data_IF_643230649836
#
_entry.id   IF_643230649836
#
_cell.length_a   1.000
_cell.length_b   1.000
_cell.length_c   1.000
_cell.angle_alpha   90.00
_cell.angle_beta   90.00
_cell.angle_gamma   90.00
#
_symmetry.space_group_name_H-M   'P 1'
#
loop_
_entity.id
_entity.type
_entity.pdbx_description
1 polymer ?
#
# COMPACT_ATOMS: atom_id res chain seq x y z
N UNK A 1 -69.91 42.24 -36.67
CA UNK A 1 -68.63 43.40 -36.29
C UNK A 1 -69.18 43.61 -34.46
N UNK A 2 -68.59 43.40 -33.45
CA UNK A 2 -66.90 43.60 -33.14
C UNK A 2 -66.48 43.40 -31.90
N UNK A 3 -65.45 42.92 -31.42
CA UNK A 3 -65.45 42.19 -30.12
C UNK A 3 -65.07 43.21 -29.19
N UNK A 4 -65.31 43.87 -28.06
CA UNK A 4 -64.56 44.74 -27.30
C UNK A 4 -64.14 43.48 -26.11
N UNK A 5 -62.68 43.15 -26.32
CA UNK A 5 -61.84 42.54 -25.35
C UNK A 5 -61.16 43.55 -24.49
N UNK A 6 -61.36 44.09 -23.17
CA UNK A 6 -60.45 45.21 -22.68
C UNK A 6 -60.00 44.27 -21.56
N UNK A 7 -58.72 43.45 -22.17
CA UNK A 7 -57.81 42.90 -20.96
C UNK A 7 -57.12 43.92 -20.11
N UNK A 8 -57.73 44.43 -19.12
CA UNK A 8 -57.30 45.02 -17.92
C UNK A 8 -55.72 45.05 -18.10
N UNK A 9 -55.21 46.04 -18.02
CA UNK A 9 -53.80 46.25 -17.97
C UNK A 9 -53.27 45.51 -17.03
N UNK A 10 -53.76 45.39 -15.53
CA UNK A 10 -53.22 44.50 -14.32
C UNK A 10 -52.99 43.29 -14.55
N UNK A 11 -53.39 42.50 -15.71
CA UNK A 11 -53.56 41.26 -15.89
C UNK A 11 -52.47 40.71 -16.68
N UNK A 12 -52.42 41.92 -17.24
CA UNK A 12 -51.32 41.59 -18.29
C UNK A 12 -49.53 42.15 -17.74
N UNK A 13 -49.44 43.00 -16.46
CA UNK A 13 -48.44 43.56 -15.83
C UNK A 13 -48.10 42.42 -14.71
N UNK A 14 -49.14 41.66 -14.24
CA UNK A 14 -48.99 40.20 -13.39
C UNK A 14 -48.23 38.98 -13.98
N UNK A 15 -48.87 39.17 -15.53
CA UNK A 15 -48.33 37.82 -16.45
C UNK A 15 -47.24 38.19 -16.61
N UNK A 16 -46.59 39.38 -16.74
CA UNK A 16 -45.27 39.71 -17.15
C UNK A 16 -44.20 39.94 -16.43
N UNK A 17 -44.60 40.14 -15.23
CA UNK A 17 -44.04 39.87 -14.03
C UNK A 17 -43.93 38.04 -13.31
N UNK A 18 -44.53 37.22 -13.74
CA UNK A 18 -45.09 35.74 -13.46
C UNK A 18 -43.63 35.22 -14.83
N UNK A 19 -44.27 35.65 -15.56
CA UNK A 19 -43.22 35.25 -17.22
C UNK A 19 -41.66 35.59 -16.79
N UNK A 20 -41.35 36.92 -16.47
CA UNK A 20 -40.08 37.70 -16.15
C UNK A 20 -39.09 36.97 -14.84
N UNK A 21 -40.50 36.56 -14.04
CA UNK A 21 -39.71 36.25 -12.51
C UNK A 21 -39.38 34.69 -13.10
N UNK A 22 -40.37 33.85 -14.02
CA UNK A 22 -39.70 31.93 -14.41
C UNK A 22 -38.89 32.32 -15.31
N UNK A 23 -38.44 33.36 -16.21
CA UNK A 23 -37.51 33.87 -17.13
C UNK A 23 -35.77 33.26 -16.26
N UNK A 24 -36.12 34.62 -15.24
CA UNK A 24 -34.95 34.92 -14.15
C UNK A 24 -34.50 33.91 -13.37
N UNK A 25 -35.92 33.11 -13.00
CA UNK A 25 -35.25 32.14 -12.12
C UNK A 25 -34.96 30.89 -12.85
N UNK A 26 -35.46 30.45 -14.28
CA UNK A 26 -35.08 29.24 -15.00
C UNK A 26 -33.23 29.84 -15.54
N UNK A 27 -32.85 30.98 -15.95
CA UNK A 27 -31.48 31.61 -16.40
C UNK A 27 -30.65 30.83 -14.82
N UNK A 28 -30.80 31.51 -13.78
CA UNK A 28 -30.24 31.61 -12.38
C UNK A 28 -29.55 29.77 -12.09
N UNK A 29 -31.23 28.84 -12.73
CA UNK A 29 -30.83 27.55 -12.26
C UNK A 29 -30.17 26.71 -13.31
N UNK A 30 -30.03 27.57 -14.69
CA UNK A 30 -28.87 26.76 -15.81
C UNK A 30 -27.61 27.31 -15.52
N UNK A 31 -27.49 28.79 -15.06
CA UNK A 31 -26.19 29.15 -14.47
C UNK A 31 -25.78 28.28 -13.42
N UNK A 32 -25.82 28.27 -12.34
CA UNK A 32 -25.90 26.90 -11.23
C UNK A 32 -25.28 25.80 -11.57
N UNK A 33 -26.06 24.92 -12.74
CA UNK A 33 -25.92 24.00 -13.14
C UNK A 33 -24.32 23.83 -13.97
N UNK A 34 -24.22 25.33 -14.82
CA UNK A 34 -23.21 25.07 -15.39
C UNK A 34 -21.94 25.32 -14.23
N UNK A 35 -21.95 25.97 -13.34
CA UNK A 35 -21.19 26.33 -12.80
C UNK A 35 -21.08 24.94 -12.16
N UNK A 36 -21.71 24.37 -11.37
CA UNK A 36 -21.42 23.30 -10.61
C UNK A 36 -20.56 21.94 -11.37
N UNK A 37 -20.83 22.26 -13.05
CA UNK A 37 -20.31 21.26 -13.72
C UNK A 37 -19.03 21.85 -14.37
N UNK A 38 -18.79 22.96 -14.49
CA UNK A 38 -17.38 23.24 -14.92
C UNK A 38 -16.29 23.18 -13.25
N UNK A 39 -17.06 23.36 -12.16
CA UNK A 39 -15.94 23.15 -10.95
C UNK A 39 -15.56 21.33 -10.97
N UNK A 40 -16.96 20.85 -11.39
CA UNK A 40 -16.80 19.48 -11.35
C UNK A 40 -15.01 18.65 -12.03
N UNK A 41 -15.21 19.07 -13.71
CA UNK A 41 -14.77 19.01 -14.71
C UNK A 41 -13.32 19.27 -13.88
N UNK A 42 -13.09 20.45 -13.68
CA UNK A 42 -12.14 21.18 -13.16
C UNK A 42 -11.19 20.22 -12.17
N UNK A 43 -12.25 19.67 -11.31
CA UNK A 43 -11.22 19.18 -9.88
C UNK A 43 -11.41 17.54 -10.38
N UNK A 44 -11.82 17.10 -11.60
CA UNK A 44 -11.59 15.85 -12.04
C UNK A 44 -10.54 16.22 -12.58
N UNK A 45 -10.28 16.90 -13.36
CA UNK A 45 -8.71 17.35 -14.23
C UNK A 45 -7.58 17.38 -13.48
N UNK A 46 -8.00 18.15 -12.01
CA UNK A 46 -7.18 18.14 -11.47
C UNK A 46 -6.30 16.83 -10.87
N UNK A 47 -7.48 16.19 -10.44
CA UNK A 47 -7.10 14.82 -9.98
C UNK A 47 -6.21 13.53 -11.25
N UNK A 48 -6.94 13.90 -12.44
CA UNK A 48 -6.05 13.36 -13.45
C UNK A 48 -4.44 13.74 -13.87
N UNK A 49 -4.25 15.12 -12.83
CA UNK A 49 -2.98 15.68 -13.05
C UNK A 49 -2.09 15.27 -11.73
N UNK A 50 -2.88 14.52 -10.92
CA UNK A 50 -1.96 13.32 -9.82
C UNK A 50 -1.53 14.42 -8.57
N UNK A 51 -2.41 15.81 -8.81
CA UNK A 51 -2.52 16.73 -7.36
C UNK A 51 -3.06 16.34 -6.56
N UNK A 52 -4.07 16.13 -6.08
CA UNK A 52 -4.92 15.16 -4.77
C UNK A 52 -4.11 14.13 -4.77
N UNK A 53 -3.23 13.16 -5.76
CA UNK A 53 -2.67 11.93 -4.94
C UNK A 53 -2.25 11.86 -3.45
N UNK A 54 -0.92 12.85 -3.29
CA UNK A 54 -0.92 12.89 -1.74
C UNK A 54 -1.84 12.82 -0.50
N UNK A 55 -3.25 14.00 -0.96
CA UNK A 55 -4.17 13.48 0.26
C UNK A 55 -4.93 12.47 0.29
N UNK A 56 -4.95 11.77 -0.98
CA UNK A 56 -5.51 10.09 -1.03
C UNK A 56 -4.78 9.57 -0.29
N UNK A 57 -2.98 9.27 -0.23
CA UNK A 57 -2.61 8.82 0.08
C UNK A 57 -2.46 8.88 1.57
N UNK A 58 -2.55 10.13 1.89
CA UNK A 58 -2.63 10.64 3.67
C UNK A 58 -4.20 9.78 3.72
N UNK A 59 -5.24 9.97 3.03
CA UNK A 59 -6.51 9.03 3.17
C UNK A 59 -6.72 7.93 3.92
N UNK A 60 -5.42 7.40 2.66
CA UNK A 60 -5.16 5.67 2.94
C UNK A 60 -4.74 5.47 4.19
N UNK A 61 -3.72 6.43 4.58
CA UNK A 61 -2.91 5.77 6.03
C UNK A 61 -3.65 5.92 6.99
N UNK A 62 -4.45 7.29 6.94
CA UNK A 62 -5.86 7.32 7.99
C UNK A 62 -6.91 6.10 8.26
N UNK A 63 -6.99 5.46 7.31
CA UNK A 63 -7.98 4.98 7.24
C UNK A 63 -7.20 2.79 7.62
N UNK A 64 -5.95 2.72 7.01
CA UNK A 64 -5.28 1.51 7.19
C UNK A 64 -5.25 1.58 9.24
N UNK A 65 -4.71 2.82 9.64
CA UNK A 65 -4.52 3.13 10.90
C UNK A 65 -5.35 2.31 12.08
N UNK A 66 -6.65 2.78 11.63
CA UNK A 66 -7.83 2.61 11.92
C UNK A 66 -8.35 0.78 12.11
N UNK A 67 -7.75 0.02 11.38
CA UNK A 67 -7.89 -1.08 10.97
C UNK A 67 -7.33 -1.90 13.05
N UNK A 68 -7.90 -2.52 12.93
CA UNK A 68 -6.76 -3.74 14.12
C UNK A 68 -6.00 -4.42 13.73
N UNK A 69 -4.77 -4.34 14.57
CA UNK A 69 -3.54 -5.10 14.41
C UNK A 69 -4.22 -6.70 14.41
N UNK A 70 -3.56 -7.54 13.05
CA UNK A 70 -3.44 -8.70 13.56
C UNK A 70 -2.20 -9.40 14.31
N UNK A 71 -2.46 -10.89 15.19
CA UNK A 71 -1.61 -11.55 15.69
C UNK A 71 -0.59 -12.02 15.19
N UNK A 72 0.50 -11.91 15.39
CA UNK A 72 2.06 -12.23 14.82
C UNK A 72 1.48 -13.74 13.65
N UNK A 73 2.18 -13.61 12.34
CA UNK A 73 2.50 -14.40 11.76
C UNK A 73 3.31 -16.02 12.09
N UNK A 74 2.26 -16.97 12.97
CA UNK A 74 2.88 -18.31 13.34
C UNK A 74 4.12 -18.93 12.34
N UNK A 75 3.97 -18.55 11.16
CA UNK A 75 4.52 -19.09 10.21
C UNK A 75 6.26 -18.78 9.62
N UNK A 76 6.11 -17.09 10.66
CA UNK A 76 7.68 -16.10 10.04
C UNK A 76 8.59 -16.64 11.42
N UNK A 77 9.23 -16.29 11.70
CA UNK A 77 10.48 -15.89 12.54
C UNK A 77 11.52 -15.41 11.92
N UNK A 78 11.95 -13.78 12.74
CA UNK A 78 12.70 -13.01 12.20
C UNK A 78 13.91 -13.15 13.38
N UNK A 79 15.37 -12.82 12.82
CA UNK A 79 16.57 -13.18 13.27
C UNK A 79 17.12 -11.54 12.99
N UNK A 80 16.80 -10.68 14.20
CA UNK A 80 16.89 -9.27 14.11
C UNK A 80 18.61 -9.12 14.36
N UNK A 81 19.54 -8.78 13.78
CA UNK A 81 20.99 -8.08 14.32
C UNK A 81 21.20 -6.17 14.54
N UNK A 82 20.50 -6.70 16.20
CA UNK A 82 20.17 -5.16 17.04
C UNK A 82 21.76 -4.27 16.83
N UNK A 83 21.21 -3.45 17.70
CA UNK A 83 22.63 -2.39 18.20
C UNK A 83 23.03 -3.39 19.06
N UNK A 84 22.71 -3.86 20.23
CA UNK A 84 23.74 -4.58 20.72
C UNK A 84 24.50 -5.84 20.82
N UNK A 85 24.03 -6.80 19.21
CA UNK A 85 24.67 -7.31 18.31
C UNK A 85 26.02 -6.70 18.18
N UNK A 86 25.80 -5.95 17.32
CA UNK A 86 27.30 -5.08 16.48
C UNK A 86 27.72 -4.83 17.80
N UNK A 87 27.57 -4.16 18.79
CA UNK A 87 28.25 -3.97 19.86
C UNK A 87 29.08 -4.71 20.42
N UNK A 88 28.12 -5.75 20.89
CA UNK A 88 28.75 -7.15 21.41
C UNK A 88 29.66 -7.57 20.62
N UNK A 89 30.00 -7.91 19.06
CA UNK A 89 30.37 -8.55 18.40
C UNK A 89 31.62 -7.62 18.43
N UNK A 90 31.71 -6.04 18.25
CA UNK A 90 32.58 -5.15 18.04
C UNK A 90 32.76 -4.63 16.83
N UNK A 91 32.21 -4.83 15.67
CA UNK A 91 32.40 -5.02 14.20
C UNK A 91 30.88 -5.04 13.31
N UNK A 92 31.02 -4.08 12.20
CA UNK A 92 30.17 -3.96 11.34
C UNK A 92 30.58 -4.09 9.89
N UNK A 93 30.26 -4.37 8.81
CA UNK A 93 29.26 -5.81 9.08
C UNK A 93 29.53 -6.82 9.77
N UNK A 94 28.82 -7.78 10.45
CA UNK A 94 28.88 -9.09 10.80
C UNK A 94 30.01 -10.09 10.23
N UNK A 95 31.03 -11.32 10.78
CA UNK A 95 31.96 -11.59 10.02
C UNK A 95 31.16 -12.53 9.46
N UNK A 96 31.66 -13.71 8.57
CA UNK A 96 31.33 -14.62 7.95
C UNK A 96 30.87 -16.18 8.59
N UNK A 97 31.92 -16.04 9.99
CA UNK A 97 31.87 -16.93 10.81
C UNK A 97 30.64 -16.80 11.57
N UNK A 98 30.45 -15.66 12.12
CA UNK A 98 29.11 -15.41 12.45
C UNK A 98 28.16 -15.38 12.34
N UNK A 99 28.11 -15.31 10.86
CA UNK A 99 26.83 -15.77 10.19
C UNK A 99 26.98 -17.17 9.58
N UNK A 100 27.90 -17.62 9.54
CA UNK A 100 28.18 -19.42 9.44
C UNK A 100 27.45 -20.36 10.09
N UNK A 101 27.70 -20.02 11.98
CA UNK A 101 27.68 -20.11 13.16
C UNK A 101 25.83 -20.07 13.35
N UNK A 102 25.44 -19.13 12.93
CA UNK A 102 23.93 -18.66 13.34
C UNK A 102 23.00 -19.61 12.09
N UNK A 103 23.78 -19.38 10.61
CA UNK A 103 22.88 -20.38 9.61
C UNK A 103 23.06 -21.58 10.50
N UNK A 104 24.15 -22.63 10.73
CA UNK A 104 24.22 -23.54 11.38
C UNK A 104 23.37 -24.29 12.49
N UNK A 105 23.01 -23.04 13.46
CA UNK A 105 22.17 -23.47 14.27
C UNK A 105 20.47 -23.17 14.13
N UNK A 106 20.07 -22.36 13.20
CA UNK A 106 18.90 -22.44 12.98
C UNK A 106 18.71 -23.29 12.07
N UNK A 107 19.60 -24.03 11.03
CA UNK A 107 19.46 -25.11 10.06
C UNK A 107 19.56 -26.56 11.35
N UNK A 108 19.97 -27.02 12.01
CA UNK A 108 19.67 -27.57 12.69
C UNK A 108 18.11 -28.31 13.24
N UNK A 109 17.46 -26.85 13.61
CA UNK A 109 16.13 -27.13 13.79
C UNK A 109 15.02 -27.37 12.53
N UNK A 110 15.27 -27.62 11.52
CA UNK A 110 15.14 -27.53 10.16
C UNK A 110 13.66 -27.02 9.59
N UNK A 111 14.23 -25.35 9.42
CA UNK A 111 13.51 -24.49 8.75
C UNK A 111 12.74 -25.02 7.35
N UNK A 112 12.03 -24.10 7.01
CA UNK A 112 11.53 -24.54 5.73
C UNK A 112 12.28 -23.85 4.78
N UNK A 113 12.76 -22.52 4.94
CA UNK A 113 13.46 -21.91 3.91
C UNK A 113 14.02 -20.69 4.74
N UNK A 114 15.31 -20.32 4.62
CA UNK A 114 15.93 -19.19 5.72
C UNK A 114 16.01 -18.17 4.15
N UNK A 115 15.46 -16.90 4.63
CA UNK A 115 16.08 -15.59 3.77
C UNK A 115 17.24 -14.88 4.64
N UNK A 116 17.88 -14.76 3.93
CA UNK A 116 18.97 -14.11 3.97
C UNK A 116 18.83 -12.57 3.68
N UNK A 117 18.38 -11.46 4.08
CA UNK A 117 18.36 -9.66 3.59
C UNK A 117 19.34 -9.32 4.48
N UNK A 118 20.41 -9.63 3.75
CA UNK A 118 21.69 -9.20 3.84
C UNK A 118 22.96 -9.09 2.72
N UNK A 119 23.58 -7.99 2.22
CA UNK A 119 23.93 -8.02 1.19
C UNK A 119 25.58 -8.97 1.91
N UNK A 120 25.77 -10.07 0.62
CA UNK A 120 27.26 -10.98 0.82
C UNK A 120 27.89 -10.96 -0.66
N UNK A 121 27.87 -9.90 -1.16
CA UNK A 121 28.65 -10.21 -2.58
C UNK A 121 30.08 -10.05 -2.42
N UNK A 122 30.69 -9.46 -1.44
CA UNK A 122 32.12 -9.46 -0.66
C UNK A 122 32.40 -10.54 0.40
N UNK A 123 33.31 -11.42 0.17
CA UNK A 123 33.97 -12.20 1.80
C UNK A 123 33.69 -10.85 2.80
N UNK A 124 33.58 -11.18 4.05
CA UNK A 124 34.13 -10.52 5.26
C UNK A 124 34.23 -11.40 6.15
N UNK A 125 36.08 -11.41 6.28
CA UNK A 125 36.28 -12.23 7.42
C UNK A 125 36.68 -12.14 8.88
N UNK A 126 36.68 -13.04 9.35
CA UNK A 126 37.26 -14.23 9.31
C UNK A 126 36.04 -15.35 8.76
N UNK A 127 35.89 -16.38 8.39
CA UNK A 127 34.92 -17.50 8.36
C UNK A 127 34.61 -17.51 7.07
N UNK A 128 34.88 -17.72 5.77
CA UNK A 128 34.10 -17.12 4.28
C UNK A 128 34.03 -18.93 3.86
N UNK A 129 34.74 -19.32 4.22
CA UNK A 129 34.46 -21.11 3.60
C UNK A 129 33.75 -22.01 4.77
N UNK A 130 33.51 -21.30 6.00
CA UNK A 130 32.45 -22.34 6.33
C UNK A 130 30.94 -21.25 6.42
N UNK A 131 31.14 -20.08 5.62
CA UNK A 131 30.01 -19.53 5.52
C UNK A 131 29.53 -20.16 3.72
N UNK A 132 30.56 -20.41 2.80
CA UNK A 132 30.30 -20.91 1.47
C UNK A 132 29.70 -22.38 1.55
N UNK A 133 29.80 -23.30 2.95
CA UNK A 133 29.51 -24.58 3.52
C UNK A 133 28.22 -24.24 3.66
N UNK A 134 27.54 -23.36 4.51
CA UNK A 134 26.28 -22.78 4.68
C UNK A 134 25.13 -22.46 3.89
N UNK A 135 26.12 -21.87 2.83
CA UNK A 135 24.99 -21.44 1.49
C UNK A 135 24.73 -22.43 0.54
N UNK A 136 25.47 -23.43 0.42
CA UNK A 136 24.98 -24.36 -0.15
C UNK A 136 23.97 -25.64 0.09
N UNK A 137 23.05 -25.06 1.33
CA UNK A 137 22.09 -25.47 1.67
C UNK A 137 20.76 -24.98 0.74
N UNK A 138 20.28 -25.89 0.31
CA UNK A 138 19.02 -25.17 -1.08
C UNK A 138 17.90 -24.28 -0.54
N UNK A 139 17.47 -24.32 1.04
CA UNK A 139 16.87 -23.72 1.70
C UNK A 139 17.15 -22.53 2.24
N UNK A 140 18.25 -22.23 1.95
CA UNK A 140 18.92 -20.64 1.90
C UNK A 140 18.80 -19.95 0.76
N UNK A 141 18.03 -18.73 0.87
CA UNK A 141 17.84 -17.60 -0.58
C UNK A 141 18.47 -16.93 0.21
N UNK A 142 19.14 -15.41 -0.89
CA UNK A 142 19.92 -14.64 -0.84
C UNK A 142 19.55 -13.35 -1.59
N UNK A 143 20.12 -12.51 -1.14
CA UNK A 143 20.03 -11.03 -1.70
C UNK A 143 20.85 -11.30 -3.17
N UNK A 144 19.85 -9.43 -3.69
CA UNK A 144 20.71 -8.82 -4.76
C UNK A 144 19.83 -7.30 -4.28
N UNK A 145 20.33 -6.80 -4.96
CA UNK A 145 20.31 -4.62 -4.85
C UNK A 145 20.28 -4.84 -6.53
N UNK A 146 19.37 -4.22 -7.06
CA UNK A 146 19.07 -3.63 -8.03
C UNK A 146 19.29 -2.33 -8.63
N UNK A 147 18.75 -1.31 -7.38
CA UNK A 147 19.26 -0.03 -7.41
C UNK A 147 18.63 0.46 -8.97
N UNK A 148 18.80 2.19 -8.69
CA UNK A 148 18.17 2.70 -9.76
C UNK A 148 19.11 2.97 -10.88
N UNK A 149 20.46 2.53 -10.42
CA UNK A 149 21.64 2.56 -11.10
C UNK A 149 22.60 1.83 -10.79
N UNK A 150 23.66 1.93 -11.48
CA UNK A 150 25.01 0.72 -11.38
C UNK A 150 25.42 1.19 -10.33
N UNK A 151 25.59 2.23 -9.89
CA UNK A 151 26.14 2.38 -8.33
C UNK A 151 25.19 1.86 -7.29
N UNK A 152 23.99 1.68 -7.38
CA UNK A 152 23.31 1.30 -5.98
C UNK A 152 23.39 -0.11 -6.29
N UNK A 153 23.31 -0.74 -7.20
CA UNK A 153 23.05 -2.46 -7.54
C UNK A 153 24.11 -2.70 -7.20
N UNK A 154 24.13 -4.10 -5.90
CA UNK A 154 24.80 -4.98 -5.25
C UNK A 154 24.23 -6.17 -5.99
N UNK A 155 25.54 -6.97 -6.51
CA UNK A 155 25.61 -8.18 -6.83
C UNK A 155 24.96 -9.29 -6.23
N UNK A 156 24.57 -10.53 -6.44
CA UNK A 156 24.55 -11.14 -5.66
C UNK A 156 25.63 -12.36 -4.98
N UNK A 157 25.27 -13.29 -3.87
CA UNK A 157 26.56 -13.63 -3.08
C UNK A 157 26.83 -14.85 -4.33
N UNK A 158 28.18 -15.09 -4.79
CA UNK A 158 28.39 -15.89 -6.14
C UNK A 158 28.48 -16.98 -5.41
N UNK A 159 28.38 -17.64 -4.38
CA UNK A 159 27.69 -18.98 -3.94
C UNK A 159 26.75 -19.11 -3.88
N UNK A 160 25.16 -18.79 -4.44
CA UNK A 160 24.44 -19.15 -4.22
C UNK A 160 23.76 -18.90 -5.75
N UNK A 161 22.83 -19.92 -6.09
CA UNK A 161 22.52 -19.91 -8.08
C UNK A 161 21.20 -19.03 -8.20
N UNK A 162 21.29 -18.43 -9.38
CA UNK A 162 20.86 -17.16 -9.09
C UNK A 162 18.71 -17.99 -8.88
N UNK A 163 18.20 -18.90 -9.62
CA UNK A 163 16.70 -19.49 -9.07
C UNK A 163 16.71 -19.20 -6.93
N UNK A 164 17.96 -18.88 -6.16
CA UNK A 164 17.55 -18.83 -5.10
C UNK A 164 18.26 -17.62 -4.36
N UNK A 165 18.60 -16.71 -5.69
CA UNK A 165 18.48 -15.20 -5.27
C UNK A 165 17.51 -14.33 -5.28
N UNK A 166 16.48 -13.42 -4.44
CA UNK A 166 15.82 -12.52 -4.70
C UNK A 166 16.29 -11.23 -4.46
N UNK A 167 15.76 -10.19 -4.98
CA UNK A 167 15.97 -8.74 -5.12
C UNK A 167 15.35 -8.24 -3.51
N UNK A 168 16.23 -7.30 -3.17
CA UNK A 168 15.29 -6.51 -1.45
C UNK A 168 15.26 -5.09 -1.95
N UNK A 169 14.90 -4.75 -2.82
CA UNK A 169 14.89 -3.50 -3.36
C UNK A 169 13.08 -3.27 -2.80
N UNK A 170 13.14 -2.05 -2.07
CA UNK A 170 12.12 -1.35 -0.92
C UNK A 170 11.01 -0.27 -2.26
N UNK A 171 9.75 -0.48 -2.78
CA UNK A 171 9.46 0.60 -3.70
C UNK A 171 8.59 1.43 -2.66
N UNK A 172 8.93 2.97 -2.50
CA UNK A 172 8.78 4.40 -1.93
C UNK A 172 8.09 5.09 -2.96
N UNK A 173 6.75 5.70 -2.29
CA UNK A 173 6.38 6.28 -2.82
C UNK A 173 6.40 7.94 -2.69
N UNK A 174 6.32 8.44 -3.88
CA UNK A 174 7.00 10.26 -3.87
C UNK A 174 6.59 10.57 -2.47
N UNK A 175 6.31 10.27 -1.60
CA UNK A 175 6.26 10.60 0.23
C UNK A 175 7.39 10.39 1.06
N UNK A 176 8.13 9.00 0.19
CA UNK A 176 9.14 7.96 0.85
C UNK A 176 8.35 7.70 1.93
N UNK A 177 7.08 7.05 2.05
CA UNK A 177 6.77 5.90 2.60
C UNK A 177 6.56 5.07 1.52
N UNK A 178 6.79 3.57 2.41
CA UNK A 178 6.73 2.40 1.89
C UNK A 178 5.17 1.70 1.90
N UNK A 179 4.52 1.93 0.52
CA UNK A 179 2.81 1.26 0.40
C UNK A 179 2.82 0.38 -0.51
N UNK A 180 4.27 -0.52 -1.13
CA UNK A 180 4.14 -0.94 -2.08
C UNK A 180 4.99 -2.04 -1.86
N UNK A 181 4.62 -3.45 -2.74
CA UNK A 181 4.97 -5.05 -2.41
C UNK A 181 5.70 -5.14 -3.80
N UNK A 182 6.50 -4.79 -4.15
CA UNK A 182 7.09 -5.10 -5.03
C UNK A 182 7.15 -6.78 -5.12
N UNK A 183 6.74 -7.89 -6.87
CA UNK A 183 6.60 -8.96 -6.83
C UNK A 183 7.59 -9.66 -7.52
N UNK A 184 7.51 -8.53 -9.03
CA UNK A 184 9.25 -9.38 -9.44
C UNK A 184 9.37 -7.81 -10.36
N UNK A 185 10.45 -7.73 -10.85
CA UNK A 185 10.79 -6.64 -12.16
C UNK A 185 11.48 -7.75 -12.90
N UNK A 186 11.04 -7.01 -14.19
CA UNK A 186 11.53 -7.47 -15.39
C UNK A 186 12.76 -6.44 -15.78
N UNK A 187 13.81 -7.25 -15.87
CA UNK A 187 15.06 -6.88 -16.48
C UNK A 187 15.06 -7.03 -18.04
N UNK A 188 16.24 -6.41 -18.62
CA UNK A 188 16.83 -6.30 -20.09
C UNK A 188 16.71 -8.07 -20.71
N UNK A 189 17.35 -8.77 -19.78
CA UNK A 189 17.42 -10.58 -19.56
C UNK A 189 16.66 -11.32 -19.07
N UNK A 190 16.45 -10.69 -17.91
CA UNK A 190 15.21 -12.07 -17.03
C UNK A 190 14.21 -11.23 -16.08
N UNK A 191 13.32 -11.58 -15.87
CA UNK A 191 12.55 -11.33 -14.12
C UNK A 191 12.73 -11.93 -13.48
N UNK A 192 13.27 -10.59 -12.37
CA UNK A 192 13.77 -11.21 -11.32
C UNK A 192 12.51 -10.79 -9.93
N UNK A 193 12.51 -12.16 -9.59
CA UNK A 193 11.56 -12.28 -8.42
C UNK A 193 11.73 -11.19 -7.08
N UNK A 194 11.55 -11.03 -6.30
CA UNK A 194 11.67 -10.30 -4.95
C UNK A 194 11.86 -11.23 -4.13
N UNK A 195 12.70 -10.87 -2.93
CA UNK A 195 12.73 -11.69 -1.92
C UNK A 195 11.80 -12.42 -0.75
N UNK A 196 10.42 -11.15 -1.20
CA UNK A 196 9.87 -11.38 -0.20
C UNK A 196 8.45 -12.84 -1.19
N UNK A 197 8.65 -12.96 -2.61
CA UNK A 197 7.81 -13.64 -3.04
C UNK A 197 8.29 -15.17 -3.69
N UNK A 198 10.39 -15.10 -3.28
CA UNK A 198 10.65 -16.37 -3.37
C UNK A 198 10.50 -16.77 -2.11
N UNK A 199 10.38 -16.67 -0.97
CA UNK A 199 10.26 -17.20 0.42
C UNK A 199 9.03 -17.59 0.69
N UNK A 200 7.75 -17.27 -0.03
CA UNK A 200 6.47 -17.53 0.21
C UNK A 200 6.16 -18.40 -0.69
N UNK A 201 6.89 -18.61 -2.50
CA UNK A 201 6.75 -19.68 -3.23
C UNK A 201 7.55 -21.14 -2.80
N UNK A 202 8.51 -20.99 -2.21
CA UNK A 202 9.54 -22.15 -0.93
C UNK A 202 9.30 -22.45 0.03
N UNK A 203 8.06 -21.74 0.96
CA UNK A 203 7.07 -22.53 1.69
C UNK A 203 5.97 -23.10 1.02
N UNK A 204 5.47 -22.47 0.01
CA UNK A 204 3.78 -22.75 -0.23
C UNK A 204 4.25 -24.04 -1.35
N UNK A 205 5.31 -24.07 -2.02
CA UNK A 205 5.58 -25.56 -2.75
C UNK A 205 5.87 -26.84 -1.92
N UNK A 206 5.88 -26.50 -0.58
CA UNK A 206 5.82 -28.11 0.15
C UNK A 206 4.22 -28.56 0.42
N UNK A 207 3.51 -27.77 0.03
CA UNK A 207 1.73 -27.72 0.16
C UNK A 207 1.47 -28.15 -1.32
N UNK A 208 2.15 -28.47 -2.13
CA UNK A 208 1.98 -28.35 -3.60
C UNK A 208 1.35 -27.04 -4.28
N UNK A 209 2.12 -26.09 -4.05
CA UNK A 209 1.23 -24.38 -4.54
C UNK A 209 2.40 -23.94 -5.25
N UNK A 210 2.58 -24.09 -6.59
CA UNK A 210 3.18 -23.23 -7.53
C UNK A 210 2.95 -22.19 -8.15
N UNK A 211 3.69 -20.76 -8.51
CA UNK A 211 3.56 -19.86 -9.28
C UNK A 211 3.16 -19.98 -10.43
N UNK A 212 2.01 -19.75 -10.72
CA UNK A 212 1.46 -19.66 -12.33
C UNK A 212 1.04 -18.39 -12.71
N UNK A 213 0.68 -18.27 -14.04
CA UNK A 213 0.30 -17.10 -14.73
C UNK A 213 -0.76 -17.20 -15.40
N UNK A 214 -1.83 -16.25 -14.98
CA UNK A 214 -3.15 -16.70 -15.73
C UNK A 214 -3.13 -16.33 -17.24
N UNK A 215 -4.32 -16.70 -17.52
CA UNK A 215 -4.14 -16.20 -19.24
C UNK A 215 -3.67 -14.50 -19.62
N UNK A 216 -4.39 -13.11 -18.37
CA UNK A 216 -3.78 -11.95 -18.59
C UNK A 216 -2.99 -11.34 -17.97
N UNK A 217 -1.89 -12.75 -17.97
CA UNK A 217 -0.43 -12.70 -17.20
C UNK A 217 -0.42 -12.04 -15.62
N UNK A 218 -1.50 -12.36 -14.93
CA UNK A 218 -1.03 -11.93 -13.44
C UNK A 218 -0.72 -13.04 -12.84
N UNK A 219 -0.12 -12.67 -11.55
CA UNK A 219 0.64 -14.23 -10.56
C UNK A 219 -0.50 -14.55 -10.10
N UNK A 220 -0.81 -16.06 -10.50
CA UNK A 220 -1.24 -16.84 -9.44
C UNK A 220 -0.28 -17.79 -8.59
N UNK A 221 -1.17 -18.02 -6.91
CA UNK A 221 -0.77 -18.87 -6.35
C UNK A 221 -1.79 -19.75 -5.63
N UNK A 222 -1.97 -20.62 -6.33
CA UNK A 222 -3.20 -21.88 -6.44
C UNK A 222 -4.46 -21.45 -6.57
N UNK A 223 -5.32 -21.03 -5.22
CA UNK A 223 -6.47 -20.15 -6.26
C UNK A 223 -6.48 -18.58 -5.69
N UNK A 224 -5.47 -18.21 -5.70
CA UNK A 224 -5.67 -16.91 -5.16
C UNK A 224 -4.46 -15.85 -6.10
N UNK A 225 -5.10 -15.03 -7.62
CA UNK A 225 -5.05 -14.12 -7.98
C UNK A 225 -4.49 -12.48 -7.62
N UNK A 226 -3.12 -12.42 -7.55
CA UNK A 226 -2.33 -11.28 -7.22
C UNK A 226 -2.99 -10.24 -8.04
N UNK A 227 -3.40 -8.86 -8.23
CA UNK A 227 -3.83 -8.21 -8.97
C UNK A 227 -2.72 -7.20 -9.23
N UNK A 228 -1.92 -6.57 -10.23
CA UNK A 228 -0.74 -5.82 -10.29
C UNK A 228 -1.41 -4.27 -10.03
N UNK A 229 -1.08 -3.65 -9.67
CA UNK A 229 -0.89 -1.94 -8.95
C UNK A 229 -0.81 -1.51 -10.23
N UNK A 230 -2.10 -0.95 -11.00
CA UNK A 230 -1.96 0.19 -12.17
C UNK A 230 -2.27 1.87 -11.91
N UNK A 231 -1.41 2.70 -12.58
CA UNK A 231 -0.92 4.18 -12.25
C UNK A 231 -1.95 4.61 -11.38
N UNK A 232 -3.56 4.05 -12.13
CA UNK A 232 -4.55 4.91 -11.44
C UNK A 232 -5.60 4.07 -10.40
N UNK A 233 -4.65 3.26 -10.02
CA UNK A 233 -5.41 2.67 -8.86
C UNK A 233 -5.57 3.25 -7.48
N UNK A 234 -7.38 3.27 -7.33
CA UNK A 234 -7.35 3.83 -6.25
C UNK A 234 -7.27 5.62 -5.83
N UNK A 235 -6.02 5.50 -5.23
CA UNK A 235 -6.01 7.15 -4.98
C UNK A 235 -4.77 7.71 -6.10
N UNK A 236 -3.84 6.54 -6.19
CA UNK A 236 -3.21 6.60 -7.42
C UNK A 236 -3.30 7.00 -8.76
N UNK A 237 -2.54 7.84 -9.38
CA UNK A 237 -2.53 9.17 -10.86
C UNK A 237 -1.27 8.69 -11.34
N UNK A 238 -0.29 8.93 -10.90
CA UNK A 238 1.09 8.99 -11.12
C UNK A 238 2.43 7.98 -11.03
N UNK A 239 1.82 6.90 -10.32
CA UNK A 239 3.05 5.90 -9.81
C UNK A 239 3.75 5.24 -11.38
N UNK A 240 5.25 5.04 -10.85
CA UNK A 240 5.81 4.23 -12.49
C UNK A 240 5.12 2.53 -12.01
N UNK A 241 4.19 1.54 -12.95
CA UNK A 241 3.56 0.68 -12.78
C UNK A 241 4.24 -0.41 -13.89
N UNK A 242 5.36 0.31 -14.00
CA UNK A 242 6.62 -1.06 -15.16
C UNK A 242 7.01 -2.28 -14.19
N UNK A 243 6.95 -2.51 -13.59
CA UNK A 243 7.19 -3.48 -12.64
C UNK A 243 5.58 -4.33 -12.06
N UNK A 244 5.98 -5.39 -11.42
CA UNK A 244 4.62 -6.17 -11.17
C UNK A 244 4.77 -6.23 -9.49
N UNK A 245 4.13 -5.32 -8.92
CA UNK A 245 3.56 -4.71 -7.74
C UNK A 245 2.18 -4.57 -7.28
N UNK A 246 2.04 -4.99 -6.26
CA UNK A 246 0.32 -4.77 -5.39
C UNK A 246 0.42 -3.65 -4.38
N UNK A 247 -0.41 -3.43 -3.62
CA UNK A 247 -0.59 -2.78 -2.17
C UNK A 247 -0.12 -3.04 -1.20
N UNK A 248 0.39 -2.80 -0.48
CA UNK A 248 1.35 -4.22 0.38
C UNK A 248 -0.25 -4.08 1.84
N UNK A 249 -0.28 -4.98 1.99
CA UNK A 249 -1.40 -4.93 3.43
C UNK A 249 -0.86 -5.35 4.65
N UNK A 250 -0.40 -4.17 5.27
CA UNK A 250 0.38 -4.71 6.40
C UNK A 250 -0.34 -5.42 7.71
N UNK A 251 0.06 -6.48 8.03
CA UNK A 251 -0.79 -7.35 9.23
C UNK A 251 -0.82 -6.64 10.62
N UNK A 252 0.28 -6.16 10.62
CA UNK A 252 0.56 -4.87 12.37
C UNK A 252 1.87 -3.45 12.47
N UNK A 253 1.43 -2.89 12.71
CA UNK A 253 2.36 -1.66 13.15
C UNK A 253 4.05 -1.93 12.78
N UNK A 254 4.24 -3.18 14.31
CA UNK A 254 5.46 -3.41 14.12
C UNK A 254 5.34 -5.06 14.59
N UNK A 255 4.71 -5.71 14.42
CA UNK A 255 4.33 -7.34 15.51
C UNK A 255 4.26 -8.38 14.54
N UNK A 256 4.79 -8.07 12.98
CA UNK A 256 4.37 -9.05 12.27
C UNK A 256 4.74 -10.46 11.79
N UNK A 257 5.46 -10.61 13.01
CA UNK A 257 6.23 -12.18 13.42
C UNK A 257 6.62 -11.96 14.40
N UNK A 258 7.41 -13.14 15.15
CA UNK A 258 8.00 -13.47 16.43
C UNK A 258 9.45 -12.92 16.01
N UNK A 259 9.77 -12.22 16.88
CA UNK A 259 11.55 -11.58 16.57
C UNK A 259 12.46 -12.33 17.61
N UNK A 260 13.58 -12.88 17.03
CA UNK A 260 14.60 -13.04 18.17
C UNK A 260 15.66 -12.45 17.76
N UNK A 261 17.13 -12.03 18.42
CA UNK A 261 18.47 -11.14 18.25
C UNK A 261 19.34 -12.58 17.57
N UNK A 262 20.52 -11.95 16.75
CA UNK A 262 21.22 -12.78 16.23
C UNK A 262 21.91 -13.37 17.38
N UNK A 263 22.79 -12.70 18.83
CA UNK A 263 22.91 -13.19 19.94
C UNK A 263 22.34 -14.38 20.36
N UNK A 264 20.72 -13.81 20.73
CA UNK A 264 19.86 -14.96 20.84
C UNK A 264 20.00 -16.58 20.53
N UNK A 265 20.37 -16.39 19.18
CA UNK A 265 20.86 -17.84 18.18
C UNK A 265 22.01 -18.28 18.66
N UNK A 266 22.84 -17.76 18.78
CA UNK A 266 24.72 -18.20 19.11
C UNK A 266 24.31 -18.24 19.89
N UNK A 267 23.86 -17.82 21.01
CA UNK A 267 23.51 -18.77 22.71
C UNK A 267 22.97 -20.01 22.35
N UNK A 268 22.21 -20.28 21.12
CA UNK A 268 21.04 -21.70 21.46
C UNK A 268 20.06 -20.99 22.28
N UNK A 269 19.51 -19.76 22.86
CA UNK A 269 18.49 -18.97 23.50
C UNK A 269 17.06 -19.21 22.71
N UNK A 270 17.04 -20.25 22.14
CA UNK A 270 15.71 -20.13 21.03
C UNK A 270 15.31 -21.63 21.36
N UNK A 271 13.76 -21.65 21.29
CA UNK A 271 12.98 -22.56 20.97
C UNK A 271 13.09 -23.53 19.45
N UNK A 272 13.06 -24.97 19.80
CA UNK A 272 13.17 -25.34 18.24
C UNK A 272 11.86 -25.24 17.81
N UNK A 273 10.79 -24.92 18.22
CA UNK A 273 9.07 -25.12 17.77
C UNK A 273 9.46 -23.51 16.85
N UNK A 274 10.10 -22.41 17.32
CA UNK A 274 10.11 -20.96 16.71
C UNK A 274 10.80 -21.30 15.07
N UNK A 275 11.55 -22.28 15.09
CA UNK A 275 12.35 -22.40 13.73
C UNK A 275 11.97 -23.55 12.74
N UNK A 276 11.26 -24.54 12.98
CA UNK A 276 10.81 -25.71 12.99
C UNK A 276 9.89 -25.44 11.62
N UNK A 277 10.01 -26.14 10.51
CA UNK A 277 8.61 -25.74 9.41
C UNK A 277 8.21 -24.61 9.23
N UNK A 278 9.46 -23.39 9.64
CA UNK A 278 8.74 -21.84 9.30
C UNK A 278 9.62 -21.28 8.39
N UNK A 279 9.76 -19.83 7.89
CA UNK A 279 9.88 -19.02 7.08
C UNK A 279 11.24 -18.42 8.35
N UNK A 280 12.35 -18.50 8.29
CA UNK A 280 13.28 -17.75 8.76
C UNK A 280 13.85 -16.67 7.92
N UNK A 281 13.17 -15.08 8.15
CA UNK A 281 14.20 -13.86 7.90
C UNK A 281 15.38 -13.40 8.68
N UNK A 282 16.52 -13.05 8.37
CA UNK A 282 17.98 -12.72 8.64
C UNK A 282 17.95 -11.36 8.08
N UNK A 283 18.09 -10.54 9.10
CA UNK A 283 18.43 -9.22 8.79
C UNK A 283 18.44 -7.92 9.50
N UNK A 284 18.64 -6.71 9.02
CA UNK A 284 18.97 -6.03 9.94
C UNK A 284 18.17 -5.33 10.57
N UNK A 285 18.55 -4.83 11.75
CA UNK A 285 17.09 -4.16 13.21
C UNK A 285 18.31 -3.51 13.80
N UNK A 286 19.19 -2.89 13.58
CA UNK A 286 20.36 -1.98 14.22
C UNK A 286 19.66 -0.73 13.58
N UNK A 287 19.36 0.50 14.22
CA UNK A 287 19.02 1.84 13.76
C UNK A 287 19.98 2.42 13.21
N UNK A 288 21.45 1.86 13.75
CA UNK A 288 22.59 3.21 13.29
C UNK A 288 23.17 2.40 11.90
N UNK A 289 22.69 1.68 11.35
CA UNK A 289 23.06 1.17 10.03
C UNK A 289 21.73 1.31 8.75
N UNK A 290 20.61 2.21 9.25
CA UNK A 290 19.92 2.87 8.11
C UNK A 290 19.27 1.99 7.41
N UNK A 291 18.95 1.03 7.53
CA UNK A 291 18.15 0.15 6.84
C UNK A 291 16.65 0.17 7.31
N UNK A 292 16.00 1.45 7.00
CA UNK A 292 14.79 2.23 8.11
C UNK A 292 14.03 2.33 7.09
N UNK A 293 12.48 2.67 6.76
CA UNK A 293 11.57 2.86 6.10
C UNK A 293 10.32 3.24 6.83
N UNK A 294 10.14 4.54 6.38
CA UNK A 294 8.70 4.77 6.45
C UNK A 294 7.22 4.38 5.97
N UNK A 295 6.56 3.87 6.68
CA UNK A 295 5.32 3.15 6.81
C UNK A 295 3.51 4.20 7.37
N UNK A 296 2.51 3.08 6.39
CA UNK A 296 1.55 4.33 6.61
C UNK A 296 1.49 4.27 8.00
N UNK A 297 1.61 4.03 9.55
CA UNK A 297 1.94 3.84 10.21
C UNK A 297 3.48 4.93 11.45
N UNK A 298 4.29 5.17 11.19
CA UNK A 298 5.03 5.93 11.04
C UNK A 298 4.94 7.58 11.70
N UNK A 299 3.93 7.91 10.89
CA UNK A 299 3.74 9.45 11.69
C UNK A 299 2.85 9.49 12.52
N UNK A 300 1.99 8.23 13.09
CA UNK A 300 1.67 7.77 14.74
C UNK A 300 2.35 7.88 16.14
N UNK A 301 3.40 7.67 15.53
CA UNK A 301 4.20 6.88 16.56
C UNK A 301 5.25 8.37 17.16
N UNK A 302 5.24 8.47 18.38
CA UNK A 302 6.32 9.10 18.66
C UNK A 302 7.76 8.65 19.01
N UNK A 303 8.72 9.00 18.32
CA UNK A 303 10.02 8.69 18.11
C UNK A 303 10.71 7.94 16.69
N UNK A 304 11.46 7.11 16.78
CA UNK A 304 11.41 6.76 15.30
C UNK A 304 11.06 5.29 15.24
N UNK A 305 10.31 6.07 14.13
CA UNK A 305 8.97 5.25 13.82
C UNK A 305 9.07 4.24 12.67
N UNK A 306 10.13 4.18 11.92
CA UNK A 306 10.83 3.39 10.61
C UNK A 306 10.41 1.64 11.28
N UNK A 307 10.14 1.52 10.46
CA UNK A 307 10.04 -0.47 10.19
C UNK A 307 11.68 -0.61 9.70
N UNK A 308 12.34 -1.64 10.57
CA UNK A 308 13.76 -2.40 9.28
C UNK A 308 13.03 -3.15 8.19
N UNK A 309 13.61 -2.80 7.15
CA UNK A 309 13.96 -3.83 5.88
C UNK A 309 13.29 -5.23 6.18
N UNK A 310 13.88 -5.90 6.93
CA UNK A 310 13.95 -7.32 7.01
C UNK A 310 12.63 -7.35 7.98
N UNK A 311 12.02 -6.52 8.32
CA UNK A 311 10.41 -6.21 8.95
C UNK A 311 9.71 -6.31 8.09
N UNK A 312 9.99 -5.36 6.84
CA UNK A 312 9.08 -4.78 5.81
C UNK A 312 9.14 -6.69 4.85
N UNK A 313 10.18 -6.93 4.57
CA UNK A 313 9.80 -8.08 3.65
C UNK A 313 9.13 -9.11 4.72
N UNK A 314 9.23 -9.46 5.93
CA UNK A 314 8.30 -10.09 6.44
C UNK A 314 7.01 -10.06 6.16
N UNK A 315 6.52 -8.63 6.67
CA UNK A 315 4.87 -8.16 6.13
C UNK A 315 5.01 -8.37 4.78
N UNK A 316 5.73 -8.39 3.99
CA UNK A 316 5.22 -8.69 2.43
C UNK A 316 5.27 -10.17 2.83
N UNK A 317 5.94 -11.35 2.93
CA UNK A 317 6.02 -12.66 3.18
C UNK A 317 4.58 -13.11 3.60
N UNK A 318 4.41 -12.28 4.83
CA UNK A 318 3.00 -12.86 5.24
C UNK A 318 1.65 -12.38 4.51
N UNK A 319 1.65 -11.19 3.95
CA UNK A 319 0.60 -10.71 3.06
C UNK A 319 0.37 -12.25 2.16
N UNK A 320 1.45 -12.38 1.28
CA UNK A 320 1.35 -13.48 0.41
C UNK A 320 0.58 -14.57 1.29
N UNK A 321 1.52 -15.04 2.01
CA UNK A 321 1.30 -16.48 3.07
C UNK A 321 -0.61 -16.61 3.23
N UNK A 322 -0.72 -15.46 4.43
CA UNK A 322 -2.16 -14.26 4.05
C UNK A 322 -3.07 -14.57 3.26
N UNK A 323 -3.01 -14.35 2.37
CA UNK A 323 -3.83 -13.81 1.27
C UNK A 323 -4.03 -15.77 0.44
N UNK A 324 -3.13 -16.32 0.38
CA UNK A 324 -3.50 -18.09 -0.21
C UNK A 324 -3.73 -19.33 0.70
N UNK A 325 -3.30 -18.75 2.11
CA UNK A 325 -3.45 -19.75 2.92
C UNK A 325 -4.81 -19.43 3.66
N UNK A 326 -4.90 -18.49 4.03
CA UNK A 326 -6.15 -17.78 4.86
C UNK A 326 -7.37 -17.10 4.63
N UNK A 327 -7.13 -16.72 2.97
CA UNK A 327 -8.35 -15.77 2.55
C UNK A 327 -7.94 -14.26 2.82
N UNK A 328 -7.12 -13.83 3.25
CA UNK A 328 -6.75 -12.82 3.63
C UNK A 328 -7.03 -11.65 2.90
N UNK A 329 -7.59 -10.80 2.97
CA UNK A 329 -7.53 -9.48 1.47
C UNK A 329 -6.81 -9.14 1.33
N UNK A 330 -6.88 -9.13 -0.37
CA UNK A 330 -5.88 -8.01 -0.91
C UNK A 330 -6.61 -7.27 -1.07
N UNK A 331 -5.83 -6.12 -1.91
CA UNK A 331 -6.43 -5.17 -1.73
C UNK A 331 -6.98 -4.66 -3.45
N UNK A 332 -8.28 -4.17 -3.87
CA UNK A 332 -9.43 -3.80 -5.00
C UNK A 332 -9.45 -2.43 -5.15
N UNK A 333 -9.59 -1.87 -6.26
CA UNK A 333 -9.85 -0.92 -7.14
C UNK A 333 -11.13 -1.37 -7.59
N UNK A 334 -11.96 0.42 -7.58
CA UNK A 334 -12.87 0.42 -8.68
C UNK A 334 -12.23 0.76 -10.33
N UNK A 335 -12.67 0.64 -11.22
CA UNK A 335 -12.32 1.12 -12.54
C UNK A 335 -12.25 2.81 -12.47
N UNK A 336 -11.56 3.46 -13.00
CA UNK A 336 -11.60 4.99 -13.47
C UNK A 336 -13.13 5.38 -13.44
N UNK A 337 -13.69 5.02 -14.34
CA UNK A 337 -15.20 5.33 -14.90
C UNK A 337 -16.09 5.66 -13.52
N UNK A 338 -16.06 3.99 -12.62
CA UNK A 338 -16.78 4.62 -11.41
C UNK A 338 -16.11 5.24 -10.17
N UNK A 339 -15.24 5.67 -10.23
CA UNK A 339 -14.30 6.55 -9.50
C UNK A 339 -14.68 8.14 -9.92
N UNK A 340 -14.81 8.64 -10.98
CA UNK A 340 -15.21 9.56 -11.46
C UNK A 340 -16.76 9.75 -11.50
N UNK A 341 -17.42 8.28 -11.76
CA UNK A 341 -19.07 8.39 -11.26
C UNK A 341 -19.29 9.10 -9.75
N UNK A 342 -18.36 8.81 -8.45
CA UNK A 342 -18.42 8.57 -7.59
C UNK A 342 -18.00 9.86 -6.96
N UNK A 343 -16.97 10.63 -7.72
CA UNK A 343 -16.80 12.16 -7.05
C UNK A 343 -17.62 12.82 -7.68
N UNK A 344 -18.21 12.57 -9.09
CA UNK A 344 -19.66 13.12 -9.62
C UNK A 344 -20.67 13.52 -8.50
N UNK A 345 -21.18 12.03 -8.13
CA UNK A 345 -22.22 12.11 -7.49
C UNK A 345 -22.66 12.94 -6.04
N UNK A 346 -21.05 12.69 -5.91
CA UNK A 346 -20.65 13.63 -4.12
C UNK A 346 -20.70 14.82 -4.14
N UNK A 347 -20.22 15.30 -5.31
CA UNK A 347 -20.46 16.89 -6.02
C UNK A 347 -21.80 17.17 -5.90
N UNK A 348 -22.81 16.72 -6.93
CA UNK A 348 -23.63 16.73 -6.92
C UNK A 348 -24.96 16.58 -5.94
N UNK A 349 -24.69 15.60 -4.95
CA UNK A 349 -25.14 15.79 -3.58
C UNK A 349 -25.05 16.93 -3.02
N UNK A 350 -23.49 17.54 -2.73
CA UNK A 350 -23.54 18.66 -2.06
C UNK A 350 -24.01 19.94 -2.68
N UNK A 351 -23.90 19.87 -3.89
CA UNK A 351 -25.19 21.26 -4.20
C UNK A 351 -26.15 21.16 -4.40
N UNK A 352 -26.88 19.86 -4.07
CA UNK A 352 -28.37 19.63 -4.10
C UNK A 352 -28.84 19.87 -2.58
N UNK A 353 -27.45 19.50 -1.71
CA UNK A 353 -28.11 19.98 -0.13
C UNK A 353 -28.27 21.38 0.30
N UNK A 354 -27.42 22.50 -0.58
CA UNK A 354 -27.10 23.90 -0.23
C UNK A 354 -28.44 24.28 -1.09
N UNK A 355 -28.54 23.59 -2.55
CA UNK A 355 -29.70 24.23 -3.26
C UNK A 355 -31.40 23.87 -2.69
N UNK A 356 -31.13 23.17 -1.27
CA UNK A 356 -32.44 22.37 -1.23
C UNK A 356 -32.75 22.83 0.82
N UNK A 357 -31.50 23.58 1.14
CA UNK A 357 -31.68 24.36 2.32
C UNK A 357 -30.65 25.55 3.12
N UNK A 358 -31.31 26.14 3.24
CA UNK A 358 -30.35 27.49 3.65
C UNK A 358 -30.95 28.31 4.86
N UNK A 359 -30.74 26.84 5.89
CA UNK A 359 -30.30 27.09 7.53
C UNK A 359 -29.32 26.61 7.61
N UNK A 360 -28.37 27.77 8.05
CA UNK A 360 -27.01 27.28 8.05
C UNK A 360 -26.95 26.05 8.99
N UNK A 361 -27.68 25.80 9.97
CA UNK A 361 -27.59 25.02 10.91
C UNK A 361 -27.24 23.59 10.33
N UNK A 362 -28.64 23.61 9.66
CA UNK A 362 -28.98 22.28 8.67
C UNK A 362 -27.78 21.97 7.99
N UNK A 363 -27.43 22.60 7.14
CA UNK A 363 -26.35 22.77 5.95
C UNK A 363 -25.05 22.09 6.70
N UNK A 364 -24.66 22.96 8.08
CA UNK A 364 -23.65 22.58 8.85
C UNK A 364 -23.33 20.96 9.06
N UNK A 365 -24.72 20.40 10.01
CA UNK A 365 -25.01 19.36 10.20
C UNK A 365 -24.67 17.71 9.41
N UNK A 366 -25.46 18.48 8.55
CA UNK A 366 -25.77 17.62 7.13
C UNK A 366 -24.29 17.43 6.33
N UNK A 367 -23.98 18.39 6.28
CA UNK A 367 -22.45 18.41 5.62
C UNK A 367 -21.73 16.99 6.48
N UNK A 368 -21.62 17.76 7.96
CA UNK A 368 -20.48 16.50 8.60
C UNK A 368 -21.08 15.33 8.45
N UNK A 369 -22.46 15.44 8.66
CA UNK A 369 -22.75 13.77 8.22
C UNK A 369 -22.27 13.51 6.90
N UNK A 370 -22.04 14.02 6.23
CA UNK A 370 -22.45 13.65 4.89
C UNK A 370 -20.83 13.19 4.52
N UNK A 371 -19.66 13.73 4.92
CA UNK A 371 -18.73 13.68 5.11
C UNK A 371 -18.19 12.76 6.04
N UNK A 372 -19.01 12.20 7.11
CA UNK A 372 -19.01 11.47 8.13
C UNK A 372 -19.28 9.98 7.25
N UNK A 373 -20.48 10.13 6.29
CA UNK A 373 -21.16 8.68 5.65
C UNK A 373 -19.82 8.18 4.99
N UNK A 374 -19.64 9.12 3.71
CA UNK A 374 -18.25 9.05 2.97
C UNK A 374 -17.29 8.58 3.89
N UNK A 375 -16.53 8.84 4.43
CA UNK A 375 -15.65 7.92 5.18
C UNK A 375 -15.80 6.87 5.32
N UNK A 376 -16.95 6.61 6.88
CA UNK A 376 -17.39 5.70 6.82
C UNK A 376 -17.61 4.51 5.79
N UNK A 377 -17.73 4.77 4.75
CA UNK A 377 -18.16 3.84 3.89
C UNK A 377 -16.77 3.54 2.91
N UNK A 378 -15.94 4.81 2.78
CA UNK A 378 -14.54 4.23 2.46
C UNK A 378 -13.76 3.15 3.53
N UNK A 379 -13.85 3.53 4.89
CA UNK A 379 -13.28 2.44 5.85
C UNK A 379 -13.93 1.23 5.54
N UNK A 380 -15.32 1.06 5.46
CA UNK A 380 -15.88 -0.44 5.07
C UNK A 380 -15.41 -1.07 4.40
N UNK A 381 -15.42 -0.02 3.18
CA UNK A 381 -14.73 -1.01 1.93
C UNK A 381 -13.42 -1.30 2.07
N UNK A 382 -12.61 -0.53 2.84
CA UNK A 382 -11.33 -0.92 3.24
C UNK A 382 -10.79 -2.17 4.21
N UNK A 383 -11.95 -2.23 5.14
CA UNK A 383 -11.76 -3.54 5.41
C UNK A 383 -11.72 -4.90 4.86
N UNK A 384 -12.63 -4.65 3.76
CA UNK A 384 -12.40 -5.74 3.25
C UNK A 384 -11.68 -5.79 1.62
N UNK A 385 -10.95 -5.08 2.03
CA UNK A 385 -9.74 -4.70 1.05
C UNK A 385 -10.16 -3.55 -0.29
N UNK A 386 -11.46 -2.74 -0.33
CA UNK A 386 -12.04 -1.86 -1.26
C UNK A 386 -10.80 -0.83 -0.46
N UNK A 387 -10.00 -0.64 -1.99
CA UNK A 387 -9.70 0.76 -1.54
C UNK A 387 -9.98 2.22 -2.74
N UNK A 388 -11.07 3.66 -2.16
CA UNK A 388 -11.65 3.99 -3.15
C UNK A 388 -11.01 5.35 -2.48
N UNK A 389 -10.97 6.40 -3.55
CA UNK A 389 -10.78 7.74 -3.09
C UNK A 389 -12.11 7.90 -2.42
N UNK A 390 -11.76 9.36 -1.19
CA UNK A 390 -12.34 9.65 -0.12
C UNK A 390 -11.95 11.41 -0.08
N UNK A 391 -11.10 11.56 -0.78
CA UNK A 391 -10.88 12.68 -0.55
C UNK A 391 -11.41 13.82 -1.37
N UNK A 392 -10.92 13.70 -2.66
CA UNK A 392 -11.55 13.92 -3.81
C UNK A 392 -12.65 14.18 -3.82
N UNK A 393 -13.62 13.15 -3.70
CA UNK A 393 -15.41 12.74 -3.67
C UNK A 393 -15.92 14.29 -2.32
N UNK A 394 -14.67 14.04 -1.16
CA UNK A 394 -15.05 15.59 -0.26
C UNK A 394 -14.72 16.33 -0.71
N UNK A 395 -13.90 16.57 -1.25
CA UNK A 395 -13.71 18.26 -1.34
C UNK A 395 -14.59 18.50 -2.15
N UNK A 396 -14.89 17.16 -3.82
CA UNK A 396 -16.11 17.95 -4.57
C UNK A 396 -17.41 18.34 -3.72
N UNK A 397 -18.01 17.85 -2.72
CA UNK A 397 -19.36 17.49 -2.23
C UNK A 397 -18.79 19.26 -1.30
N UNK A 398 -18.22 19.73 -0.32
CA UNK A 398 -18.03 20.93 -0.07
C UNK A 398 -17.77 21.75 -0.74
N UNK A 399 -16.84 21.95 -1.74
CA UNK A 399 -16.98 23.26 -2.30
C UNK A 399 -17.94 23.49 -3.61
N UNK A 400 -19.01 22.22 -4.28
CA UNK A 400 -19.65 22.31 -4.67
C UNK A 400 -20.78 23.59 -4.34
N UNK A 401 -21.34 22.68 -2.56
CA UNK A 401 -22.17 23.24 -1.52
C UNK A 401 -21.75 24.86 -1.63
N UNK A 402 -20.37 25.13 -1.41
CA UNK A 402 -20.28 26.36 -1.56
C UNK A 402 -20.36 27.70 -2.89
N UNK A 403 -20.14 26.44 -3.90
CA UNK A 403 -20.23 27.71 -4.83
C UNK A 403 -21.74 28.18 -5.11
N UNK A 404 -22.60 26.92 -5.04
CA UNK A 404 -24.08 26.98 -4.94
C UNK A 404 -24.38 27.57 -3.81
N UNK A 405 -23.69 28.00 -2.94
CA UNK A 405 -24.70 28.88 -1.78
C UNK A 405 -24.07 30.69 -2.34
N UNK A 406 -23.12 30.70 -3.10
CA UNK A 406 -22.79 32.14 -3.85
C UNK A 406 -23.60 32.41 -4.49
N UNK A 407 -24.46 31.40 -5.18
CA UNK A 407 -25.35 32.01 -6.10
C UNK A 407 -26.71 32.05 -5.40
#
# INVERSE_FOLDING_TARGET
MIFSSTLSASKFVNYCSIVWRNITTKTKKIDLILASLLFTSLLLGVRQLGWLQPLELLAFDLMVRIRTEEEPDPRLLVVGITEQDIEALGQYPISDEVLAQALAKLSQHQPKVIGLDLARNIPIEPGYQSLVTQLQNPKILGITFIGNNALESVPPPPEITEERIGYSDVLLDPDGVARRNSMYTSTDTTNILSLSLKLAIAYLASQNISLELTASQELQLGNTVFKPLLANSGGYQQIDDGDYQILLNYRSADNVARQVTLQQVLKGQIEPSWVKDKIVLIGITAPTVNDLFDTPYSVAKTGNAQLPGVMLHAQMVSQILGAVLDNRPLFWYWSEWLELSWIALWSLLGGVLVARSRHPLLLLLSGIAGVGCLWVCGILLLLEGGWIPVFAPTLSFLLTGIIVGAY
#
